data_IF_537810446925
#
_entry.id   IF_537810446925
#
_cell.length_a   1.000
_cell.length_b   1.000
_cell.length_c   1.000
_cell.angle_alpha   90.00
_cell.angle_beta   90.00
_cell.angle_gamma   90.00
#
_symmetry.space_group_name_H-M   'P 1'
#
loop_
_entity.id
_entity.type
_entity.pdbx_description
1 polymer ?
#
# COMPACT_ATOMS: atom_id res chain seq x y z
N UNK A 1 -1.90 11.56 -7.64
CA UNK A 1 -1.90 11.10 -8.80
C UNK A 1 -3.00 9.51 -7.59
N UNK A 2 -2.71 8.23 -8.44
CA UNK A 2 -3.92 7.89 -8.04
C UNK A 2 -3.35 6.44 -7.40
N UNK A 3 -3.89 5.44 -6.73
CA UNK A 3 -3.18 3.88 -6.54
C UNK A 3 -4.10 2.98 -6.66
N UNK A 4 -4.11 1.94 -7.47
CA UNK A 4 -4.78 0.72 -7.62
C UNK A 4 -4.32 0.06 -7.24
N UNK A 5 -5.04 -1.18 -5.75
CA UNK A 5 -4.34 -2.14 -4.80
C UNK A 5 -5.66 -3.04 -4.85
N UNK A 6 -4.84 -4.22 -4.59
CA UNK A 6 -6.19 -5.42 -4.20
C UNK A 6 -6.09 -4.69 -2.77
N UNK A 7 -7.06 -4.90 -2.51
CA UNK A 7 -7.25 -4.62 -0.69
C UNK A 7 -8.22 -6.02 -0.44
N UNK A 8 -7.38 -6.60 0.93
CA UNK A 8 -8.29 -7.74 1.82
C UNK A 8 -8.82 -7.44 2.70
N UNK A 9 -10.34 -6.77 3.13
CA UNK A 9 -10.83 -6.69 4.40
C UNK A 9 -10.67 -7.63 5.49
N UNK A 10 -11.74 -7.06 6.50
CA UNK A 10 -11.63 -7.74 8.03
C UNK A 10 -12.55 -9.37 7.97
N UNK A 11 -12.71 -9.38 6.78
CA UNK A 11 -13.72 -10.65 6.43
C UNK A 11 -12.85 -11.73 5.62
N UNK A 12 -11.50 -11.36 5.07
CA UNK A 12 -10.69 -11.88 4.24
C UNK A 12 -11.13 -11.69 2.49
N UNK A 13 -12.08 -11.10 2.37
CA UNK A 13 -12.68 -10.88 0.71
C UNK A 13 -11.64 -10.08 0.40
N UNK A 14 -11.94 -10.06 -0.78
CA UNK A 14 -10.71 -9.49 -1.98
C UNK A 14 -11.83 -8.46 -2.72
N UNK A 15 -11.03 -7.13 -2.59
CA UNK A 15 -11.56 -6.14 -3.78
C UNK A 15 -10.66 -5.28 -4.28
N UNK A 16 -10.60 -5.49 -5.46
CA UNK A 16 -9.95 -4.04 -6.17
C UNK A 16 -10.33 -2.57 -5.93
N UNK A 17 -9.22 -2.20 -5.38
CA UNK A 17 -9.60 -0.32 -5.13
C UNK A 17 -9.12 0.39 -5.73
N UNK A 18 -9.33 1.40 -6.48
CA UNK A 18 -8.43 3.00 -6.74
C UNK A 18 -9.02 4.08 -5.99
N UNK A 19 -7.87 4.54 -5.30
CA UNK A 19 -7.78 5.78 -4.26
C UNK A 19 -7.34 6.92 -4.57
N UNK A 20 -7.50 7.84 -3.99
CA UNK A 20 -6.08 8.86 -4.06
C UNK A 20 -4.76 8.58 -3.07
N UNK A 21 -3.81 8.80 -3.92
CA UNK A 21 -2.50 8.45 -2.97
C UNK A 21 -2.17 9.58 -2.61
N UNK A 22 -1.75 9.84 -1.37
CA UNK A 22 -1.16 11.05 -0.77
C UNK A 22 0.20 10.96 -0.53
N UNK A 23 1.01 9.29 -0.25
CA UNK A 23 1.70 8.91 0.11
C UNK A 23 2.18 7.68 0.88
N UNK A 24 3.06 6.99 1.56
CA UNK A 24 3.36 5.63 1.93
C UNK A 24 4.16 6.23 3.21
N UNK A 25 4.34 5.76 4.11
CA UNK A 25 5.28 5.46 5.36
C UNK A 25 6.01 4.17 5.69
N UNK A 26 6.67 4.31 6.41
CA UNK A 26 6.78 3.05 6.91
C UNK A 26 6.95 2.88 8.53
N UNK A 27 6.15 1.91 9.47
CA UNK A 27 5.38 2.12 10.91
C UNK A 27 6.76 0.96 11.53
N UNK A 28 7.85 1.35 12.09
CA UNK A 28 8.81 -0.09 12.45
C UNK A 28 7.83 -0.69 13.48
N UNK A 29 7.29 0.17 14.55
CA UNK A 29 6.59 -0.57 15.55
C UNK A 29 5.93 -1.86 15.01
N UNK A 30 5.17 -1.95 13.97
CA UNK A 30 4.12 -3.00 13.01
C UNK A 30 4.75 -3.58 12.06
N UNK A 31 6.26 -3.15 11.49
CA UNK A 31 6.54 -3.74 10.38
C UNK A 31 6.18 -4.01 9.06
N UNK A 32 5.59 -2.71 8.99
CA UNK A 32 4.55 -2.46 7.93
C UNK A 32 4.42 -1.01 7.64
N UNK A 33 4.15 -0.91 6.31
CA UNK A 33 4.15 0.01 5.41
C UNK A 33 2.52 0.81 5.31
N UNK A 34 2.56 2.19 5.78
CA UNK A 34 0.88 2.49 5.65
C UNK A 34 0.61 3.29 4.60
N UNK A 35 0.09 3.06 3.84
CA UNK A 35 -0.68 3.93 2.34
C UNK A 35 -1.95 4.99 3.26
N UNK A 36 -1.38 6.01 2.42
CA UNK A 36 -2.44 7.76 3.04
C UNK A 36 -3.05 7.52 1.63
N UNK A 37 -4.88 7.60 1.88
CA UNK A 37 -5.83 7.66 1.32
C UNK A 37 -6.34 8.79 1.21
N UNK A 38 -7.95 9.06 0.48
CA UNK A 38 -8.87 9.79 0.74
C UNK A 38 -9.57 9.31 2.31
N UNK A 39 -9.38 8.45 2.30
CA UNK A 39 -9.92 7.33 3.42
C UNK A 39 -10.28 7.78 5.02
N UNK A 40 -10.30 8.53 5.57
CA UNK A 40 -9.98 8.97 6.85
C UNK A 40 -9.80 7.71 8.40
N UNK A 41 -10.75 7.15 7.98
CA UNK A 41 -11.40 5.83 8.81
C UNK A 41 -10.29 4.46 8.94
N UNK A 42 -10.32 4.24 7.74
CA UNK A 42 -9.39 2.77 7.31
C UNK A 42 -7.85 3.27 7.13
N UNK A 43 -7.45 2.56 7.70
CA UNK A 43 -5.59 2.06 7.43
C UNK A 43 -5.62 0.98 6.09
N UNK A 44 -4.85 1.32 5.37
CA UNK A 44 -4.45 0.68 4.69
C UNK A 44 -2.97 -0.01 4.54
N UNK A 45 -2.56 -1.00 5.17
CA UNK A 45 -1.54 -1.34 5.81
C UNK A 45 -0.99 -3.18 4.99
N UNK A 46 0.01 -2.79 4.68
CA UNK A 46 0.87 -3.89 3.78
C UNK A 46 2.26 -4.33 5.05
N UNK A 47 2.30 -5.75 6.16
CA UNK A 47 3.25 -5.85 6.18
C UNK A 47 4.44 -6.47 5.29
N UNK A 48 5.66 -5.51 5.62
CA UNK A 48 6.62 -5.88 4.64
C UNK A 48 8.02 -5.86 5.90
N UNK A 49 9.36 -6.36 5.43
CA UNK A 49 10.67 -5.66 6.05
C UNK A 49 10.94 -4.18 5.37
N UNK A 50 12.35 -3.21 6.13
CA UNK A 50 12.32 -1.90 5.60
C UNK A 50 12.88 -1.95 4.26
N UNK A 51 13.65 -2.91 4.02
CA UNK A 51 14.34 -3.27 2.91
C UNK A 51 12.92 -3.24 1.51
N UNK A 52 11.90 -3.95 1.80
CA UNK A 52 11.36 -4.00 0.66
C UNK A 52 10.75 -2.64 0.59
N UNK A 53 10.34 -2.18 1.77
CA UNK A 53 9.39 -0.41 2.02
C UNK A 53 10.32 0.17 1.17
N UNK A 54 11.59 0.30 1.40
CA UNK A 54 12.62 1.30 0.25
C UNK A 54 12.29 1.04 -1.16
N UNK A 55 12.23 -0.52 -1.39
CA UNK A 55 12.35 -1.00 -2.65
C UNK A 55 11.47 -0.48 -3.72
N UNK A 56 9.71 -0.54 -2.77
CA UNK A 56 8.49 -0.08 -2.81
C UNK A 56 8.49 1.73 -3.31
N UNK A 57 9.13 2.46 -2.08
CA UNK A 57 9.32 4.04 -2.02
C UNK A 57 10.21 4.44 -3.64
N UNK A 58 10.91 3.76 -3.93
CA UNK A 58 11.76 3.96 -5.66
C UNK A 58 11.03 3.40 -6.50
N UNK A 59 10.68 2.54 -6.21
CA UNK A 59 9.59 2.23 -7.70
C UNK A 59 8.26 2.99 -7.60
N UNK A 60 7.52 3.55 -6.43
CA UNK A 60 6.15 5.03 -6.34
C UNK A 60 7.47 6.04 -6.74
N UNK A 61 8.67 6.69 -6.59
CA UNK A 61 9.31 7.54 -6.60
C UNK A 61 9.96 8.02 -8.46
N UNK A 62 10.10 6.69 -9.18
CA UNK A 62 10.54 6.41 -10.35
C UNK A 62 9.32 6.54 -11.42
N UNK A 63 7.78 6.30 -10.62
CA UNK A 63 6.60 6.62 -11.23
C UNK A 63 6.50 8.26 -10.97
N UNK A 64 6.57 8.28 -10.29
CA UNK A 64 6.21 10.12 -10.24
C UNK A 64 7.74 10.69 -11.17
N UNK A 65 8.67 10.02 -11.01
CA UNK A 65 9.13 11.00 -12.08
C UNK A 65 9.06 10.73 -13.47
N UNK A 66 8.07 10.14 -13.86
CA UNK A 66 7.94 9.43 -15.14
C UNK A 66 6.44 10.12 -15.01
N UNK A 67 5.80 11.25 -14.27
CA UNK A 67 4.33 12.01 -14.31
C UNK A 67 3.14 11.13 -14.41
N UNK A 68 3.69 10.03 -13.87
CA UNK A 68 2.47 8.99 -14.11
C UNK A 68 1.55 9.47 -12.93
N UNK A 69 0.04 9.06 -13.84
CA UNK A 69 -0.72 9.71 -13.04
C UNK A 69 -1.80 8.66 -12.19
N UNK A 70 -1.07 7.68 -12.43
CA UNK A 70 -1.73 6.25 -11.13
C UNK A 70 -0.31 5.35 -10.97
N UNK A 71 -0.16 4.81 -9.93
CA UNK A 71 0.52 3.32 -9.55
C UNK A 71 -0.46 2.05 -9.43
N UNK A 72 0.04 1.28 -9.68
CA UNK A 72 -0.76 -0.19 -9.95
C UNK A 72 -0.10 -1.07 -8.72
N UNK A 73 0.02 -1.58 -7.71
CA UNK A 73 0.03 -2.62 -7.12
C UNK A 73 -0.25 -3.90 -7.94
N UNK A 74 0.24 -4.64 -8.62
CA UNK A 74 0.22 -5.22 -9.21
C UNK A 74 0.57 -7.35 -8.68
N UNK A 75 1.53 -7.06 -7.30
CA UNK A 75 2.42 -8.15 -6.76
C UNK A 75 1.85 -7.67 -5.27
N UNK A 76 1.00 -7.87 -4.77
CA UNK A 76 0.54 -8.19 -3.17
C UNK A 76 -0.55 -7.34 -2.82
N UNK A 77 -0.99 -7.86 -1.69
CA UNK A 77 -2.07 -8.11 -0.70
C UNK A 77 -1.84 -6.48 0.30
N UNK A 78 -3.19 -5.38 0.15
CA UNK A 78 -2.92 -4.75 1.11
C UNK A 78 -4.38 -5.23 2.05
N UNK A 79 -3.62 -4.73 3.45
CA UNK A 79 -4.46 -4.84 4.48
C UNK A 79 -5.76 -3.88 4.77
N UNK A 80 -6.81 -3.66 4.67
CA UNK A 80 -7.82 -2.67 4.87
C UNK A 80 -8.49 -2.86 5.95
N UNK A 81 -8.22 -2.37 6.65
CA UNK A 81 -8.59 -2.46 8.26
C UNK A 81 -9.73 -1.18 9.04
N UNK A 82 -10.47 -0.79 9.93
CA UNK A 82 -10.34 0.14 10.46
C UNK A 82 -9.15 0.98 10.98
N UNK A 83 -8.96 2.07 11.63
CA UNK A 83 -8.21 2.68 12.08
C UNK A 83 -7.23 2.17 13.24
N UNK A 84 -6.31 1.58 13.61
CA UNK A 84 -5.65 1.23 14.67
C UNK A 84 -5.77 -0.19 14.85
N UNK A 85 -6.22 -0.95 13.69
CA UNK A 85 -6.48 -2.50 13.92
C UNK A 85 -4.76 -3.33 13.43
N UNK A 86 -4.80 -4.29 13.60
CA UNK A 86 -3.45 -5.02 13.75
C UNK A 86 -3.91 -6.11 13.32
N UNK A 87 -3.48 -6.58 12.12
CA UNK A 87 -3.48 -7.77 10.88
C UNK A 87 -2.33 -8.43 10.77
N UNK A 88 -1.90 -9.49 11.88
CA UNK A 88 -0.34 -10.11 11.36
C UNK A 88 -0.64 -11.47 10.00
N UNK A 89 0.06 -10.39 9.17
CA UNK A 89 0.33 -10.71 7.64
C UNK A 89 1.22 -11.27 7.47
N UNK A 90 1.90 -12.00 6.80
CA UNK A 90 3.17 -12.63 6.39
C UNK A 90 3.59 -10.69 5.69
N UNK A 91 5.15 -10.44 5.80
CA UNK A 91 5.82 -9.53 4.92
C UNK A 91 6.02 -9.80 3.65
N UNK A 92 5.46 -9.00 2.89
CA UNK A 92 5.20 -8.85 1.47
C UNK A 92 5.97 -8.10 0.33
N UNK A 93 6.90 -8.83 -0.66
CA UNK A 93 6.99 -7.66 -1.47
C UNK A 93 6.59 -7.22 -2.44
N UNK A 94 6.37 -6.00 -3.12
CA UNK A 94 5.53 -4.99 -3.93
C UNK A 94 5.87 -5.37 -5.06
N UNK A 95 5.47 -5.05 -6.42
CA UNK A 95 5.81 -5.17 -7.70
C UNK A 95 4.85 -3.41 -7.77
N UNK A 96 5.09 -2.77 -8.51
CA UNK A 96 4.51 -1.28 -9.04
C UNK A 96 4.77 -1.23 -9.92
N UNK A 97 4.16 -0.59 -10.75
CA UNK A 97 3.87 -0.19 -12.08
C UNK A 97 3.16 1.39 -12.36
N UNK A 98 3.79 2.03 -13.64
CA UNK A 98 3.37 3.17 -13.56
C UNK A 98 2.44 3.30 -14.66
N UNK A 99 1.47 4.35 -14.38
CA UNK A 99 0.10 4.39 -15.58
C UNK A 99 0.20 5.71 -15.66
#
# INVERSE_FOLDING_TARGET
MYISMQCSDNSGMLNTEICTFYGIRYVPRFRSAVISTEHMNHDYVIPMTPQDYEAAVKQIGDAMKAHATMIVIEKGIVCRGRKGEIRNVEPQKLTIVAV
#
